data_IF_983503039100
#
_entry.id   IF_983503039100
#
_cell.length_a   1.000
_cell.length_b   1.000
_cell.length_c   1.000
_cell.angle_alpha   90.00
_cell.angle_beta   90.00
_cell.angle_gamma   90.00
#
_symmetry.space_group_name_H-M   'P 1'
#
loop_
_entity.id
_entity.type
_entity.pdbx_description
1 polymer ?
#
# COMPACT_ATOMS: atom_id res chain seq x y z
N UNK A 1 14.66 -12.23 5.18
CA UNK A 1 13.10 -12.08 5.77
C UNK A 1 12.41 -10.69 4.76
N UNK A 2 11.20 -11.12 4.29
CA UNK A 2 10.41 -10.30 3.39
C UNK A 2 9.08 -9.80 4.30
N UNK A 3 8.75 -8.68 3.80
CA UNK A 3 7.37 -8.10 4.37
C UNK A 3 6.50 -8.12 3.47
N UNK A 4 5.05 -7.94 3.47
CA UNK A 4 3.96 -7.92 2.46
C UNK A 4 3.80 -6.18 2.68
N UNK A 5 3.43 -5.56 2.33
CA UNK A 5 3.31 -3.99 2.64
C UNK A 5 1.56 -3.82 1.81
N UNK A 6 0.52 -3.24 2.50
CA UNK A 6 0.23 -2.65 1.32
C UNK A 6 -0.85 -1.70 2.30
N UNK A 7 -1.18 -0.16 1.54
CA UNK A 7 -1.98 0.76 2.28
C UNK A 7 -2.77 1.20 1.70
N UNK A 8 -4.13 1.63 2.47
CA UNK A 8 -5.43 2.62 2.05
C UNK A 8 -5.12 3.70 2.18
N UNK A 9 -5.37 4.61 1.17
CA UNK A 9 -5.02 5.87 0.55
C UNK A 9 -6.20 6.84 0.55
N UNK A 10 -5.94 8.33 1.17
CA UNK A 10 -6.78 9.02 1.33
C UNK A 10 -6.11 10.33 0.63
N UNK A 11 -7.48 11.51 -0.27
CA UNK A 11 -6.62 12.53 -0.90
C UNK A 11 -6.49 13.44 0.03
N UNK A 12 -5.52 14.25 0.23
CA UNK A 12 -5.59 15.61 1.01
C UNK A 12 -5.40 16.56 -0.10
N UNK A 13 -5.32 18.27 0.52
CA UNK A 13 -4.62 19.23 0.39
C UNK A 13 -3.24 19.43 0.62
N UNK A 14 -2.30 20.18 -0.74
CA UNK A 14 -1.12 20.10 -0.60
C UNK A 14 -1.63 21.53 -0.01
N UNK A 15 0.05 22.03 1.22
CA UNK A 15 -0.32 23.41 2.09
C UNK A 15 -0.54 24.73 1.09
N UNK A 16 0.82 24.33 0.36
CA UNK A 16 1.13 25.17 -0.38
C UNK A 16 0.25 25.46 -1.75
N UNK A 17 -0.57 24.47 -2.28
CA UNK A 17 -1.04 24.76 -3.63
C UNK A 17 -2.35 23.92 -3.76
N UNK A 18 -3.07 24.19 -4.24
CA UNK A 18 -4.42 24.14 -4.29
C UNK A 18 -4.66 22.51 -4.86
N UNK A 19 -3.52 21.85 -5.12
CA UNK A 19 -3.21 20.89 -5.77
C UNK A 19 -3.70 19.36 -4.70
N UNK A 20 -3.98 17.94 -5.39
CA UNK A 20 -4.43 16.92 -5.11
C UNK A 20 -3.29 16.37 -4.38
N UNK A 21 -3.00 15.64 -3.12
CA UNK A 21 -1.80 14.37 -3.15
C UNK A 21 -2.58 13.30 -2.13
N UNK A 22 -2.57 12.06 -3.30
CA UNK A 22 -2.68 10.99 -2.49
C UNK A 22 -1.74 10.43 -1.55
N UNK A 23 -2.12 10.07 -0.41
CA UNK A 23 -1.09 9.71 1.31
C UNK A 23 -1.73 8.50 1.72
N UNK A 24 -1.27 7.67 2.83
CA UNK A 24 -0.89 6.54 3.50
C UNK A 24 -1.70 7.12 4.62
N UNK A 25 -3.03 6.43 5.23
CA UNK A 25 -4.00 6.58 6.35
C UNK A 25 -3.83 5.48 6.65
N UNK A 26 -4.01 4.11 6.06
CA UNK A 26 -3.73 3.17 6.97
C UNK A 26 -2.48 2.39 6.68
N UNK A 27 -1.43 1.69 7.39
CA UNK A 27 -0.66 0.44 6.52
C UNK A 27 -0.41 -0.61 7.36
N UNK A 28 -0.62 -1.61 6.37
CA UNK A 28 -0.50 -3.04 6.56
C UNK A 28 0.75 -4.07 6.20
N UNK A 29 1.22 -4.24 7.13
CA UNK A 29 2.96 -4.81 6.90
C UNK A 29 2.37 -6.17 7.97
N UNK A 30 2.66 -7.32 6.84
CA UNK A 30 2.43 -8.52 7.93
C UNK A 30 4.02 -9.41 7.10
N UNK A 31 4.44 -10.02 7.93
CA UNK A 31 5.66 -11.06 7.96
C UNK A 31 6.12 -12.43 6.98
N UNK A 32 6.38 -13.00 6.65
CA UNK A 32 6.37 -13.75 5.75
C UNK A 32 5.52 -15.47 6.50
N UNK A 33 5.67 -15.61 7.58
CA UNK A 33 4.34 -16.13 7.88
C UNK A 33 3.39 -15.83 8.26
N UNK A 34 2.50 -14.58 7.43
CA UNK A 34 1.51 -14.36 7.72
C UNK A 34 1.06 -13.50 9.13
N UNK A 35 2.18 -13.27 9.76
CA UNK A 35 2.12 -12.30 11.00
C UNK A 35 1.56 -10.91 10.89
N UNK A 36 1.06 -10.23 11.43
CA UNK A 36 0.99 -8.66 11.50
C UNK A 36 1.81 -8.47 11.92
N UNK A 37 2.56 -7.54 11.84
CA UNK A 37 3.68 -6.36 12.52
C UNK A 37 3.02 -5.14 12.34
N UNK A 38 2.44 -4.36 11.58
CA UNK A 38 2.11 -3.34 11.31
C UNK A 38 0.37 -3.55 10.94
N UNK A 39 -0.13 -2.77 11.38
CA UNK A 39 -1.62 -2.64 10.98
C UNK A 39 -2.29 -1.10 11.83
N UNK A 40 -2.35 -0.37 11.09
CA UNK A 40 -2.45 0.51 12.06
C UNK A 40 -2.83 2.03 10.76
N UNK A 41 -4.04 2.85 11.56
CA UNK A 41 -3.98 3.94 11.06
C UNK A 41 -3.74 5.68 11.34
N UNK A 42 -3.31 6.10 10.61
CA UNK A 42 -2.40 7.49 10.80
C UNK A 42 -3.57 8.96 10.82
N UNK A 43 -3.21 10.08 11.55
CA UNK A 43 -3.92 10.77 11.43
C UNK A 43 -2.86 11.82 10.10
N UNK A 44 -3.80 12.32 9.30
CA UNK A 44 -3.21 12.86 7.96
C UNK A 44 -2.41 14.36 8.26
N UNK A 45 -1.23 14.61 7.79
CA UNK A 45 -0.59 16.37 7.91
C UNK A 45 -1.41 17.22 7.04
N UNK A 46 -2.43 17.21 6.58
CA UNK A 46 -3.21 18.21 6.09
C UNK A 46 -4.55 17.98 5.51
N UNK A 47 -5.17 18.97 5.45
CA UNK A 47 -6.65 18.80 5.40
C UNK A 47 -6.84 17.59 4.32
N UNK A 48 -7.93 16.78 4.55
CA UNK A 48 -8.58 15.80 4.07
C UNK A 48 -9.39 16.34 2.57
N UNK A 49 -9.48 16.25 1.61
CA UNK A 49 -10.30 16.45 0.41
C UNK A 49 -11.17 15.22 0.43
N UNK A 50 -10.48 14.01 0.51
CA UNK A 50 -11.53 12.81 0.31
C UNK A 50 -10.86 11.71 0.77
N UNK A 51 -11.72 11.09 1.72
CA UNK A 51 -11.58 9.38 2.27
C UNK A 51 -11.54 8.55 1.31
N UNK A 52 -11.88 8.65 0.09
CA UNK A 52 -11.98 7.77 -0.78
C UNK A 52 -12.92 6.44 -0.21
N UNK A 53 -13.77 6.72 0.69
CA UNK A 53 -14.47 5.09 1.55
C UNK A 53 -14.79 4.19 0.34
N UNK A 54 -15.15 4.41 -0.70
CA UNK A 54 -15.91 3.29 -1.34
C UNK A 54 -14.07 2.32 -1.80
N UNK A 55 -13.50 2.75 -1.81
CA UNK A 55 -12.05 1.89 -2.60
C UNK A 55 -11.44 1.89 -1.13
N UNK A 56 -11.32 2.67 -0.12
CA UNK A 56 -10.30 2.55 1.17
C UNK A 56 -11.53 2.29 2.55
N UNK A 57 -12.38 2.31 2.29
CA UNK A 57 -12.67 1.74 3.57
C UNK A 57 -12.49 2.82 4.78
N UNK A 58 -11.92 3.94 4.53
CA UNK A 58 -11.79 5.13 5.40
C UNK A 58 -12.57 5.82 6.00
N UNK A 59 -12.71 5.92 7.05
CA UNK A 59 -14.09 7.49 7.13
C UNK A 59 -13.09 7.96 8.58
N UNK A 60 -13.68 9.10 8.67
CA UNK A 60 -12.98 10.43 9.83
C UNK A 60 -12.61 9.40 11.31
N UNK A 61 -13.91 8.82 11.52
CA UNK A 61 -13.84 8.18 12.48
C UNK A 61 -12.53 7.44 12.70
N UNK A 62 -12.43 6.76 12.22
CA UNK A 62 -10.68 5.61 12.32
C UNK A 62 -9.32 6.47 11.74
N UNK A 63 -9.41 8.02 11.96
CA UNK A 63 -8.41 8.67 11.54
C UNK A 63 -8.11 9.41 13.31
N UNK A 64 -9.51 9.69 14.08
CA UNK A 64 -9.01 10.63 15.08
C UNK A 64 -8.58 10.13 15.92
N UNK A 65 -7.38 10.71 17.01
CA UNK A 65 -6.14 10.22 18.39
C UNK A 65 -5.40 9.36 17.69
N UNK A 66 -5.44 9.25 16.04
CA UNK A 66 -4.25 8.27 15.29
C UNK A 66 -3.03 8.98 15.60
N UNK A 67 -2.00 7.70 15.21
CA UNK A 67 -0.70 8.37 15.70
C UNK A 67 -0.20 9.41 14.41
N UNK A 68 0.38 10.59 14.32
CA UNK A 68 0.80 11.71 13.46
C UNK A 68 1.18 10.84 11.95
N UNK A 69 0.66 10.93 10.87
CA UNK A 69 1.74 10.18 9.69
C UNK A 69 2.86 10.45 9.48
N UNK A 70 3.88 11.33 10.07
CA UNK A 70 5.58 11.46 9.83
C UNK A 70 5.91 10.16 10.97
N UNK A 71 5.31 10.21 11.98
CA UNK A 71 5.25 9.33 13.37
C UNK A 71 5.05 7.64 12.26
N UNK A 72 4.30 7.14 12.19
CA UNK A 72 3.75 5.93 11.17
C UNK A 72 4.76 5.52 10.04
N UNK A 73 5.05 6.82 9.16
CA UNK A 73 6.17 7.01 8.20
C UNK A 73 7.47 6.58 8.48
N UNK A 74 7.71 7.03 9.63
CA UNK A 74 9.43 6.79 10.28
C UNK A 74 9.52 5.28 10.77
N UNK A 75 8.23 5.04 11.64
CA UNK A 75 8.35 3.61 11.85
C UNK A 75 8.16 2.45 10.82
N UNK A 76 7.20 2.97 9.63
CA UNK A 76 7.36 2.08 8.53
C UNK A 76 8.52 2.33 7.60
N UNK A 77 9.28 3.04 7.60
CA UNK A 77 10.69 3.61 7.41
C UNK A 77 11.74 2.65 7.52
N UNK A 78 11.83 2.62 8.91
CA UNK A 78 12.59 1.77 9.72
C UNK A 78 12.43 0.34 9.51
N UNK A 79 11.84 -0.34 9.91
CA UNK A 79 10.76 -1.63 9.99
C UNK A 79 11.77 -1.99 8.50
N UNK A 80 11.40 -1.21 6.93
CA UNK A 80 11.31 -2.52 5.53
C UNK A 80 12.65 -1.64 5.24
N UNK A 81 13.69 -0.88 6.18
CA UNK A 81 14.82 -0.57 5.51
C UNK A 81 15.75 -2.28 5.47
N UNK A 82 16.35 -2.06 3.87
CA UNK A 82 16.91 -3.01 3.67
C UNK A 82 16.37 -4.36 3.59
N UNK A 83 15.08 -4.17 3.84
CA UNK A 83 14.37 -5.21 3.24
C UNK A 83 13.68 -5.61 2.05
N UNK A 84 13.26 -6.52 1.72
CA UNK A 84 12.17 -7.43 0.67
C UNK A 84 11.04 -7.04 0.87
N UNK A 85 10.36 -6.51 -0.40
CA UNK A 85 8.75 -5.67 0.26
C UNK A 85 7.94 -6.33 -1.04
N UNK A 86 6.55 -7.13 -0.70
CA UNK A 86 6.07 -7.74 -1.26
C UNK A 86 4.74 -7.19 -1.59
N UNK A 87 4.18 -6.71 -2.50
CA UNK A 87 2.85 -6.25 -2.81
C UNK A 87 2.75 -6.23 -4.46
N UNK A 88 1.37 -5.52 -4.57
CA UNK A 88 0.52 -5.11 -5.82
C UNK A 88 0.59 -4.00 -6.10
N UNK A 89 1.07 -3.59 -7.15
CA UNK A 89 1.12 -1.98 -8.02
C UNK A 89 2.33 -1.14 -6.34
N UNK A 90 3.19 -1.70 -5.90
CA UNK A 90 3.92 -1.21 -4.82
C UNK A 90 4.16 0.29 -5.07
N UNK A 91 4.39 0.98 -6.19
CA UNK A 91 4.86 2.02 -6.36
C UNK A 91 3.85 3.38 -5.92
N UNK A 92 2.62 2.84 -5.72
CA UNK A 92 1.24 3.27 -5.33
C UNK A 92 1.45 3.87 -3.98
N UNK A 93 1.70 2.65 -2.99
CA UNK A 93 2.15 2.44 -1.62
C UNK A 93 3.33 3.10 -1.17
N UNK A 94 4.42 3.07 -1.76
CA UNK A 94 5.77 3.55 -2.04
C UNK A 94 5.43 5.71 -2.04
N UNK A 95 4.41 6.01 -3.16
CA UNK A 95 4.47 7.10 -3.19
C UNK A 95 3.39 7.76 -2.44
N UNK A 96 2.33 7.25 -1.88
CA UNK A 96 1.28 7.50 -0.67
C UNK A 96 2.60 8.05 0.68
N UNK A 97 3.13 6.64 0.74
CA UNK A 97 4.12 6.61 2.24
C UNK A 97 5.18 7.96 1.65
N UNK A 98 5.49 8.41 0.52
CA UNK A 98 7.03 9.31 0.70
C UNK A 98 8.04 8.52 0.90
N UNK A 99 8.05 7.25 0.64
CA UNK A 99 9.72 6.41 1.21
C UNK A 99 9.71 6.11 -0.50
N UNK A 100 11.12 6.28 -0.38
CA UNK A 100 12.18 5.66 -1.80
C UNK A 100 12.30 4.48 -1.15
N UNK A 101 12.03 3.38 -1.62
CA UNK A 101 12.40 2.04 -1.47
C UNK A 101 13.25 1.53 -2.52
N UNK A 102 14.64 1.03 -2.48
CA UNK A 102 15.39 0.44 -3.58
C UNK A 102 14.67 -0.62 -4.82
N UNK A 103 14.48 -0.34 -5.72
CA UNK A 103 13.83 -1.40 -6.86
C UNK A 103 13.95 -2.88 -6.63
N UNK A 104 15.29 -2.90 -6.57
CA UNK A 104 15.59 -4.75 -6.37
C UNK A 104 15.41 -5.28 -5.39
N UNK A 105 14.98 -4.73 -4.35
CA UNK A 105 14.05 -4.93 -3.10
C UNK A 105 12.29 -5.37 -2.98
N UNK A 106 12.18 -4.45 -3.85
CA UNK A 106 10.41 -4.77 -4.17
C UNK A 106 10.16 -5.80 -5.46
N UNK A 107 9.33 -6.69 -4.78
CA UNK A 107 8.96 -7.84 -5.51
C UNK A 107 7.22 -7.68 -5.92
N UNK A 108 6.96 -6.90 -7.04
CA UNK A 108 5.36 -6.44 -7.15
C UNK A 108 4.57 -7.15 -8.37
N UNK A 109 3.61 -8.00 -7.37
CA UNK A 109 2.98 -9.07 -8.22
C UNK A 109 2.20 -8.75 -9.34
N UNK A 110 1.96 -7.39 -9.24
CA UNK A 110 1.20 -6.57 -10.33
C UNK A 110 2.01 -6.41 -12.01
N UNK A 111 3.30 -6.72 -11.53
CA UNK A 111 4.64 -6.59 -12.70
C UNK A 111 5.48 -7.84 -12.64
N UNK A 112 5.50 -8.35 -11.89
CA UNK A 112 5.85 -9.76 -12.20
C UNK A 112 5.40 -10.74 -13.30
N UNK A 113 7.06 -10.86 -13.91
CA UNK A 113 6.79 -11.99 -15.18
C UNK A 113 6.09 -13.06 -15.35
N UNK A 114 6.51 -13.78 -14.16
CA UNK A 114 6.41 -14.92 -13.27
C UNK A 114 4.80 -15.36 -12.93
N UNK A 115 4.19 -14.63 -12.56
CA UNK A 115 2.88 -15.10 -11.68
C UNK A 115 2.31 -14.49 -12.79
N UNK A 116 2.72 -13.53 -14.08
CA UNK A 116 1.71 -13.38 -14.87
C UNK A 116 1.39 -14.53 -16.16
N UNK A 117 2.45 -15.19 -16.39
CA UNK A 117 2.85 -15.99 -17.29
C UNK A 117 2.07 -17.68 -16.69
N UNK A 118 2.35 -17.81 -15.34
CA UNK A 118 1.43 -18.99 -14.97
C UNK A 118 -0.13 -18.73 -14.33
N UNK A 119 -0.45 -17.26 -14.60
CA UNK A 119 -1.73 -16.95 -14.39
C UNK A 119 -2.57 -17.12 -16.43
N UNK A 120 -1.80 -17.57 -16.96
CA UNK A 120 -2.14 -16.92 -18.49
C UNK A 120 -2.58 -15.65 -18.83
N UNK A 121 -1.70 -14.40 -18.58
CA UNK A 121 -1.64 -13.13 -18.41
C UNK A 121 -1.23 -12.54 -19.58
N UNK A 122 -2.19 -11.43 -20.37
CA UNK A 122 -1.22 -10.42 -20.51
C UNK A 122 0.34 -9.60 -20.41
N UNK A 123 1.30 -9.81 -20.88
CA UNK A 123 2.37 -9.32 -20.53
C UNK A 123 2.56 -7.64 -20.46
N UNK A 124 1.62 -7.09 -21.27
CA UNK A 124 1.18 -5.25 -21.49
C UNK A 124 0.78 -4.98 -20.55
N UNK A 125 -0.34 -5.45 -19.84
CA UNK A 125 -1.05 -5.41 -18.77
C UNK A 125 -1.32 -5.52 -17.26
N UNK A 126 -1.16 -4.51 -16.28
CA UNK A 126 -0.92 -4.83 -15.11
C UNK A 126 -2.79 -5.67 -14.89
N UNK A 127 -2.53 -6.79 -14.06
CA UNK A 127 -3.80 -7.28 -13.67
C UNK A 127 -4.19 -6.46 -12.29
N UNK A 128 -5.68 -6.97 -11.89
CA UNK A 128 -6.25 -6.31 -11.05
C UNK A 128 -5.71 -7.69 -9.78
N UNK A 129 -5.48 -7.33 -8.75
CA UNK A 129 -4.98 -8.49 -7.68
C UNK A 129 -6.30 -9.72 -7.26
N UNK A 130 -7.26 -9.45 -7.29
CA UNK A 130 -8.58 -10.30 -7.44
C UNK A 130 -8.18 -11.32 -8.64
N UNK A 131 -8.20 -10.64 -9.62
CA UNK A 131 -7.93 -11.16 -10.76
C UNK A 131 -6.94 -12.48 -10.59
N UNK A 132 -5.30 -12.09 -10.58
CA UNK A 132 -4.50 -12.37 -10.38
C UNK A 132 -4.17 -13.27 -9.15
N UNK A 133 -5.36 -13.71 -7.80
CA UNK A 133 -5.03 -14.13 -7.30
C UNK A 133 -6.22 -15.49 -7.34
N UNK A 134 -7.19 -15.28 -7.96
CA UNK A 134 -8.32 -16.14 -8.23
C UNK A 134 -7.94 -17.29 -9.64
N UNK A 135 -6.68 -16.69 -10.96
CA UNK A 135 -6.02 -17.40 -11.73
C UNK A 135 -5.06 -18.49 -11.20
N UNK A 136 -4.10 -17.79 -10.15
CA UNK A 136 -3.16 -18.61 -9.80
C UNK A 136 -3.96 -19.78 -8.47
N UNK A 137 -4.85 -19.37 -7.84
CA UNK A 137 -4.98 -19.82 -6.42
C UNK A 137 -6.60 -20.45 -6.74
N UNK A 138 -7.31 -20.13 -7.33
CA UNK A 138 -8.64 -20.57 -7.36
C UNK A 138 -9.51 -19.93 -6.42
N UNK A 139 -9.19 -18.77 -5.44
CA UNK A 139 -9.53 -18.25 -4.40
C UNK A 139 -9.94 -16.86 -5.01
N UNK A 140 -11.19 -16.37 -4.34
CA UNK A 140 -11.97 -15.36 -4.31
C UNK A 140 -11.40 -14.22 -3.27
N UNK A 141 -11.23 -13.03 -3.58
CA UNK A 141 -11.14 -11.46 -3.13
C UNK A 141 -12.78 -12.14 -2.35
N UNK A 142 -12.72 -12.12 -0.87
CA UNK A 142 -13.77 -12.03 -0.17
C UNK A 142 -14.35 -9.95 0.15
#
# INVERSE_FOLDING_TARGET
MAYALDCEMIAVYLPTSKKLKSIAARVSIVDSFGKVVIDEYCQPPYEVYSYNTEYSGITSDHLIGKMPYEELRSIVSALIEKKRIVGHDLKNDFRALGINHPGRLRFDTATDRTLRELAHLPLNKKPKLAKLLYLLTGENDH
#
